data_IF_949191685845
#
_entry.id   IF_949191685845
#
_cell.length_a   1.000
_cell.length_b   1.000
_cell.length_c   1.000
_cell.angle_alpha   90.00
_cell.angle_beta   90.00
_cell.angle_gamma   90.00
#
_symmetry.space_group_name_H-M   'P 1'
#
loop_
_entity.id
_entity.type
_entity.pdbx_description
1 polymer ?
#
# COMPACT_ATOMS: atom_id res chain seq x y z
N UNK A 1 10.32 -15.24 -9.41
CA UNK A 1 9.74 -14.55 -8.34
C UNK A 1 10.47 -12.84 -8.42
N UNK A 2 9.55 -11.95 -8.23
CA UNK A 2 10.26 -10.38 -7.94
C UNK A 2 10.91 -10.13 -7.18
N UNK A 3 11.98 -9.79 -6.84
CA UNK A 3 13.03 -9.08 -6.00
C UNK A 3 12.14 -8.13 -5.17
N UNK A 4 12.50 -8.32 -3.72
CA UNK A 4 11.17 -7.55 -2.78
C UNK A 4 11.43 -6.36 -2.86
N UNK A 5 13.00 -5.62 -3.01
CA UNK A 5 13.38 -4.69 -3.20
C UNK A 5 12.65 -3.25 -3.99
N UNK A 6 12.04 -4.56 -5.42
CA UNK A 6 11.21 -4.02 -6.93
C UNK A 6 9.69 -3.94 -6.15
N UNK A 7 9.46 -4.83 -5.48
CA UNK A 7 7.84 -4.68 -4.80
C UNK A 7 7.83 -3.78 -3.89
N UNK A 8 8.84 -3.44 -3.21
CA UNK A 8 8.87 -2.10 -2.17
C UNK A 8 9.04 -0.97 -2.78
N UNK A 9 9.71 -0.67 -3.74
CA UNK A 9 10.04 0.72 -4.67
C UNK A 9 8.39 0.75 -5.48
N UNK A 10 7.87 -0.51 -5.82
CA UNK A 10 6.34 -0.29 -6.47
C UNK A 10 5.69 0.15 -5.31
N UNK A 11 5.15 -0.62 -3.91
CA UNK A 11 4.72 0.15 -2.80
C UNK A 11 4.09 1.56 -2.58
N UNK A 12 5.75 2.16 -2.62
CA UNK A 12 6.00 3.31 -2.19
C UNK A 12 5.60 4.02 -3.82
N UNK A 13 5.99 4.16 -4.67
CA UNK A 13 5.91 4.82 -5.70
C UNK A 13 4.19 4.60 -5.86
N UNK A 14 3.70 3.97 -5.73
CA UNK A 14 1.79 3.60 -5.06
C UNK A 14 1.31 4.81 -4.37
N UNK A 15 2.12 4.19 -3.12
CA UNK A 15 1.38 5.44 -2.10
C UNK A 15 1.92 6.67 -1.99
N UNK A 16 3.02 7.37 -2.96
CA UNK A 16 3.25 8.69 -3.06
C UNK A 16 1.85 9.33 -3.74
N UNK A 17 1.51 8.91 -4.86
CA UNK A 17 -0.10 8.94 -5.18
C UNK A 17 -1.00 9.74 -4.35
N UNK A 18 -1.41 8.94 -3.22
CA UNK A 18 -2.12 8.78 -2.37
C UNK A 18 -2.50 10.08 -1.57
N UNK A 19 -3.52 10.92 -1.79
CA UNK A 19 -3.44 11.77 -0.77
C UNK A 19 -4.29 11.41 0.31
N UNK A 20 -3.53 11.25 1.78
CA UNK A 20 -4.06 11.31 2.91
C UNK A 20 -4.18 12.47 3.47
N UNK A 21 -5.50 13.26 3.32
CA UNK A 21 -5.78 14.37 4.37
C UNK A 21 -5.50 14.21 5.45
N UNK A 22 -6.33 13.55 6.27
CA UNK A 22 -6.23 13.08 7.67
C UNK A 22 -5.65 12.42 8.47
N UNK A 23 -5.28 12.11 9.76
CA UNK A 23 -4.79 11.02 9.96
C UNK A 23 -5.78 9.86 10.52
N UNK A 24 -5.64 8.69 10.12
CA UNK A 24 -6.90 8.05 10.24
C UNK A 24 -7.50 7.62 9.54
N UNK A 25 -7.42 8.62 7.94
CA UNK A 25 -8.34 8.23 6.90
C UNK A 25 -8.45 6.74 6.40
N UNK A 26 -9.86 6.33 5.88
CA UNK A 26 -9.72 5.31 5.42
C UNK A 26 -9.06 4.85 3.79
N UNK A 27 -8.44 4.24 3.46
CA UNK A 27 -7.38 4.13 2.47
C UNK A 27 -8.02 2.17 1.73
N UNK A 28 -9.08 2.32 0.57
CA UNK A 28 -8.95 0.98 0.52
C UNK A 28 -8.10 0.34 -0.67
N UNK A 29 -7.60 -0.30 -0.26
CA UNK A 29 -6.82 -1.37 -0.89
C UNK A 29 -6.98 -2.65 -2.07
N UNK A 30 -7.40 -2.60 -2.91
CA UNK A 30 -7.97 -4.30 -4.09
C UNK A 30 -6.90 -4.53 -4.57
N UNK A 31 -6.91 -5.92 -4.75
CA UNK A 31 -6.00 -6.52 -5.63
C UNK A 31 -6.28 -7.93 -6.11
N UNK A 32 -5.86 -8.68 -6.90
CA UNK A 32 -5.83 -10.02 -7.52
C UNK A 32 -5.32 -11.00 -6.41
N UNK A 33 -5.39 -12.31 -6.84
CA UNK A 33 -4.85 -13.72 -6.09
C UNK A 33 -3.27 -13.64 -5.72
N UNK A 34 -2.77 -13.09 -6.65
CA UNK A 34 -1.48 -13.11 -6.88
C UNK A 34 -0.54 -12.09 -6.34
N UNK A 35 -1.40 -10.94 -5.63
CA UNK A 35 -0.72 -9.60 -5.24
C UNK A 35 -0.11 -9.11 -4.16
N UNK A 36 -0.86 -10.73 -3.13
CA UNK A 36 -0.67 -10.46 -1.70
C UNK A 36 0.73 -9.90 -0.98
N UNK A 37 2.05 -10.36 -1.46
CA UNK A 37 3.00 -9.09 -0.75
C UNK A 37 3.17 -8.09 -1.46
N UNK A 38 2.85 -7.65 -2.66
CA UNK A 38 2.52 -5.78 -2.93
C UNK A 38 1.53 -5.34 -2.16
N UNK A 39 0.10 -5.92 -1.99
CA UNK A 39 -0.76 -5.57 -1.15
C UNK A 39 -0.29 -5.22 0.24
N UNK A 40 0.17 -6.30 0.97
CA UNK A 40 0.82 -5.97 2.29
C UNK A 40 1.65 -4.81 2.13
N UNK A 41 2.24 -4.20 1.28
CA UNK A 41 3.83 -3.30 1.32
C UNK A 41 2.97 -1.57 1.15
N UNK A 42 2.04 -1.93 0.00
CA UNK A 42 1.15 -0.74 0.09
C UNK A 42 0.68 -0.48 1.50
N UNK A 43 -0.21 -1.19 2.15
CA UNK A 43 -0.60 -1.34 3.38
C UNK A 43 -0.02 -0.77 4.10
N UNK A 44 1.35 -1.46 4.29
CA UNK A 44 2.71 -0.97 5.48
C UNK A 44 2.48 0.76 5.12
N UNK A 45 2.94 1.01 3.78
CA UNK A 45 3.11 2.20 3.33
C UNK A 45 2.23 3.61 3.57
N UNK A 46 1.05 3.23 3.40
CA UNK A 46 -0.26 3.78 3.85
C UNK A 46 -0.43 3.97 5.28
N UNK A 47 -0.15 2.96 5.99
CA UNK A 47 -0.11 3.18 7.28
C UNK A 47 0.93 3.80 8.46
N UNK A 48 2.25 3.92 7.67
CA UNK A 48 3.33 4.61 7.32
C UNK A 48 2.92 6.29 7.60
N UNK A 49 2.06 6.27 6.29
CA UNK A 49 1.66 7.78 6.40
C UNK A 49 0.92 8.41 7.03
N UNK A 50 -0.13 7.69 7.81
CA UNK A 50 -1.39 8.11 8.84
C UNK A 50 -2.22 7.69 8.18
N UNK A 51 -2.74 7.02 7.13
CA UNK A 51 -4.02 6.17 6.76
C UNK A 51 -4.14 5.17 7.67
N UNK A 52 -5.84 4.48 7.50
CA UNK A 52 -5.96 3.02 7.84
C UNK A 52 -5.96 2.33 6.66
N UNK A 53 -5.54 1.32 6.26
CA UNK A 53 -5.53 0.35 5.41
C UNK A 53 -6.44 -1.01 5.18
N UNK A 54 -7.59 -0.46 4.55
CA UNK A 54 -8.62 -1.76 4.18
C UNK A 54 -7.99 -2.20 2.94
N UNK A 55 -7.49 -3.33 3.16
CA UNK A 55 -7.26 -4.60 2.13
C UNK A 55 -8.59 -5.40 1.77
N UNK A 56 -8.81 -5.85 0.35
CA UNK A 56 -9.92 -6.51 0.25
C UNK A 56 -9.50 -7.55 -1.34
#
# INVERSE_FOLDING_TARGET
>A
MIEREKIRLCAENITKSINIQKEGELVLIKGGLYTHELLEEIGLSVLRKGGLPHIT
#
